data_IF_632756125533
#
_entry.id   IF_632756125533
#
_cell.length_a   1.000
_cell.length_b   1.000
_cell.length_c   1.000
_cell.angle_alpha   90.00
_cell.angle_beta   90.00
_cell.angle_gamma   90.00
#
_symmetry.space_group_name_H-M   'P 1'
#
loop_
_entity.id
_entity.type
_entity.pdbx_description
1 polymer ?
#
# COMPACT_ATOMS: atom_id res chain seq x y z
N UNK A 1 -17.43 9.57 -22.05
CA UNK A 1 -15.83 10.59 -21.50
C UNK A 1 -15.98 10.39 -20.15
N UNK A 2 -15.66 9.19 -19.68
CA UNK A 2 -15.54 9.24 -17.84
C UNK A 2 -14.19 8.64 -17.54
N UNK A 3 -13.51 8.35 -18.90
CA UNK A 3 -12.33 7.45 -18.64
C UNK A 3 -11.05 8.66 -18.07
N UNK A 4 -10.97 10.18 -18.17
CA UNK A 4 -10.08 11.03 -17.82
C UNK A 4 -9.83 11.31 -16.17
N UNK A 5 -11.33 10.89 -15.24
CA UNK A 5 -11.18 11.55 -14.37
C UNK A 5 -10.26 10.14 -13.40
N UNK A 6 -10.72 8.88 -13.81
CA UNK A 6 -9.94 7.51 -12.97
C UNK A 6 -8.43 7.85 -13.11
N UNK A 7 -8.08 7.99 -14.31
CA UNK A 7 -6.40 8.26 -14.10
C UNK A 7 -5.63 9.01 -13.31
N UNK A 8 -6.61 10.21 -12.93
CA UNK A 8 -5.74 11.46 -12.23
C UNK A 8 -6.21 11.05 -10.99
N UNK A 9 -6.55 10.59 -10.26
CA UNK A 9 -7.31 10.40 -8.87
C UNK A 9 -6.59 8.90 -8.80
N UNK A 10 -6.07 8.58 -9.26
CA UNK A 10 -4.80 7.25 -9.75
C UNK A 10 -3.75 7.59 -9.58
N UNK A 11 -3.26 9.08 -10.38
CA UNK A 11 -1.79 9.30 -10.37
C UNK A 11 -1.37 9.87 -8.83
N UNK A 12 -2.21 10.53 -8.02
CA UNK A 12 -2.41 10.92 -6.82
C UNK A 12 -2.18 10.03 -5.73
N UNK A 13 -3.05 8.95 -5.88
CA UNK A 13 -2.61 7.77 -4.80
C UNK A 13 -1.21 6.84 -5.44
N UNK A 14 -0.78 6.60 -6.46
CA UNK A 14 0.52 6.13 -6.67
C UNK A 14 2.08 7.53 -6.46
N UNK A 15 1.67 8.40 -6.81
CA UNK A 15 2.15 9.76 -6.54
C UNK A 15 2.42 10.04 -5.00
N UNK A 16 1.34 9.61 -4.08
CA UNK A 16 1.44 10.15 -2.61
C UNK A 16 2.40 8.75 -2.07
N UNK A 17 2.55 7.70 -2.75
CA UNK A 17 3.15 6.38 -3.10
C UNK A 17 5.04 7.07 -3.33
N UNK A 18 4.88 7.49 -4.40
CA UNK A 18 6.22 7.92 -5.76
C UNK A 18 6.86 9.23 -4.28
N UNK A 19 6.44 9.56 -3.29
CA UNK A 19 7.26 10.48 -2.52
C UNK A 19 8.46 9.63 -1.56
N UNK A 20 8.74 9.00 -2.01
CA UNK A 20 9.81 8.40 -1.28
C UNK A 20 11.05 7.34 -2.65
N UNK A 21 11.42 8.70 -3.62
CA UNK A 21 13.04 8.95 -3.94
C UNK A 21 13.33 9.15 -2.77
N UNK A 22 14.00 8.32 -2.28
CA UNK A 22 15.64 9.02 -1.53
C UNK A 22 16.47 10.19 -2.02
N UNK A 23 15.59 11.05 -2.09
CA UNK A 23 16.12 12.72 -2.10
C UNK A 23 17.34 12.16 -0.66
N UNK A 24 18.19 12.07 -1.12
CA UNK A 24 19.14 12.44 0.28
C UNK A 24 19.04 14.27 0.28
N UNK A 25 17.45 14.11 1.07
CA UNK A 25 17.00 15.32 1.04
C UNK A 25 17.68 15.82 2.15
N UNK A 26 18.12 17.45 1.87
CA UNK A 26 18.85 18.20 3.23
C UNK A 26 17.59 17.99 4.64
N UNK A 27 17.69 17.03 5.39
CA UNK A 27 16.68 16.97 6.19
C UNK A 27 16.83 18.36 7.14
N UNK A 28 15.78 18.95 7.12
CA UNK A 28 15.71 20.10 7.24
C UNK A 28 16.07 20.43 9.27
N UNK A 29 16.22 19.30 10.16
CA UNK A 29 16.24 19.43 11.50
C UNK A 29 16.96 18.34 12.24
N UNK A 30 17.22 17.85 13.62
CA UNK A 30 17.72 17.01 14.23
C UNK A 30 16.59 15.56 13.82
N UNK A 31 17.05 14.61 14.02
CA UNK A 31 16.79 13.12 13.56
C UNK A 31 16.10 13.12 15.12
N UNK A 32 14.51 12.15 14.79
CA UNK A 32 13.48 12.40 15.45
C UNK A 32 13.50 11.17 16.85
N UNK A 33 14.13 11.14 17.79
CA UNK A 33 14.43 10.02 19.10
C UNK A 33 13.30 9.67 19.25
N UNK A 34 13.75 8.04 19.13
CA UNK A 34 12.43 7.13 19.83
C UNK A 34 11.55 7.30 20.85
N UNK A 35 12.34 7.68 22.20
CA UNK A 35 11.53 8.26 23.22
C UNK A 35 10.48 9.23 22.80
N UNK A 36 10.88 10.56 22.19
CA UNK A 36 10.07 11.39 22.05
C UNK A 36 9.27 11.21 21.11
N UNK A 37 9.26 10.11 19.48
CA UNK A 37 8.29 9.53 18.92
C UNK A 37 7.14 8.86 19.84
N UNK A 38 7.72 8.23 21.16
CA UNK A 38 6.69 7.71 21.46
C UNK A 38 5.73 8.28 22.45
N UNK A 39 6.50 9.55 23.01
CA UNK A 39 5.73 10.59 23.93
C UNK A 39 4.71 11.17 23.22
N UNK A 40 5.47 11.46 21.79
CA UNK A 40 4.24 12.17 20.63
C UNK A 40 2.82 11.29 20.62
N UNK A 41 2.94 9.88 19.91
CA UNK A 41 1.61 9.12 19.81
C UNK A 41 1.31 8.71 21.33
N UNK A 42 1.69 8.42 22.35
CA UNK A 42 1.04 8.38 23.41
C UNK A 42 0.28 9.49 24.19
N UNK A 43 0.71 10.90 23.24
CA UNK A 43 -0.34 12.17 23.86
C UNK A 43 -1.77 12.21 22.70
N UNK A 44 -1.59 11.58 21.69
CA UNK A 44 -2.79 11.54 20.99
C UNK A 44 -3.17 13.19 20.25
N UNK A 45 -2.06 14.21 20.30
CA UNK A 45 -2.74 15.31 20.34
C UNK A 45 -1.89 15.90 18.74
N UNK A 46 -1.30 14.66 17.77
CA UNK A 46 -0.70 15.22 16.57
C UNK A 46 -1.51 14.43 15.97
N UNK A 47 -2.25 14.64 14.07
CA UNK A 47 -2.66 13.38 13.13
C UNK A 47 -1.23 12.68 12.91
N UNK A 48 -2.16 11.73 12.43
CA UNK A 48 -1.00 10.28 11.30
C UNK A 48 0.22 11.27 10.47
N UNK A 49 -0.77 12.38 9.80
CA UNK A 49 -0.07 12.85 8.35
C UNK A 49 0.43 13.92 8.88
N UNK A 50 0.93 14.59 10.10
CA UNK A 50 1.70 15.62 10.98
C UNK A 50 2.83 14.73 11.33
N UNK A 51 2.56 13.60 11.95
CA UNK A 51 3.85 12.74 12.11
C UNK A 51 4.55 12.13 11.55
N UNK A 52 3.93 11.49 10.33
CA UNK A 52 5.09 11.18 9.19
C UNK A 52 5.78 12.53 8.34
N UNK A 53 4.87 13.29 8.61
CA UNK A 53 5.62 14.63 7.73
C UNK A 53 6.41 14.66 8.38
N UNK A 54 7.08 15.12 10.32
CA UNK A 54 8.15 15.57 10.61
C UNK A 54 9.17 14.66 10.71
N UNK A 55 8.51 12.97 10.30
CA UNK A 55 9.42 12.06 10.31
C UNK A 55 10.33 12.01 9.12
N UNK A 56 9.33 12.42 7.76
CA UNK A 56 10.38 12.90 6.75
C UNK A 56 10.97 14.00 6.28
N UNK A 57 10.70 14.71 7.27
CA UNK A 57 11.59 16.41 7.44
C UNK A 57 12.94 16.14 7.94
N UNK A 58 12.64 14.99 9.25
CA UNK A 58 13.80 15.67 10.16
C UNK A 58 14.30 13.61 10.26
N UNK A 59 13.45 12.70 9.83
CA UNK A 59 14.57 11.68 10.23
C UNK A 59 14.40 10.66 11.28
N UNK A 60 15.35 9.53 11.62
CA UNK A 60 14.80 8.98 13.02
C UNK A 60 16.40 8.76 12.93
N UNK A 61 16.92 8.83 14.56
CA UNK A 61 18.08 8.52 14.78
C UNK A 61 17.99 6.44 15.49
N UNK A 62 16.91 6.06 15.04
CA UNK A 62 17.23 4.83 15.59
C UNK A 62 16.59 3.96 14.89
N UNK A 63 17.12 2.69 14.72
CA UNK A 63 16.57 1.63 13.94
C UNK A 63 15.74 0.72 14.25
N UNK A 64 14.36 0.05 13.03
CA UNK A 64 13.04 -0.32 13.66
C UNK A 64 13.40 -1.55 13.13
N UNK A 65 13.79 -1.97 14.50
CA UNK A 65 14.31 -3.70 14.87
C UNK A 65 12.59 -4.24 15.63
N UNK A 66 12.16 -4.79 15.50
CA UNK A 66 11.13 -6.15 15.79
C UNK A 66 10.74 -5.35 17.42
N UNK A 67 11.62 -5.29 18.01
CA UNK A 67 11.32 -4.42 19.81
C UNK A 67 10.62 -3.36 19.60
N UNK A 68 11.26 -2.12 18.60
CA UNK A 68 10.94 -1.05 18.26
C UNK A 68 10.08 -0.39 17.61
N UNK A 69 9.57 -1.66 16.66
CA UNK A 69 8.09 -1.59 16.03
C UNK A 69 7.19 -2.12 17.02
N UNK A 70 7.53 -2.88 17.61
CA UNK A 70 6.46 -3.19 18.74
C UNK A 70 5.61 -2.21 19.46
N UNK A 71 6.79 -1.69 20.34
CA UNK A 71 6.73 -0.47 21.00
C UNK A 71 6.19 0.98 20.51
N UNK A 72 6.39 0.85 19.33
CA UNK A 72 5.33 2.16 18.65
C UNK A 72 4.46 1.53 18.18
N UNK A 73 3.88 0.92 17.95
CA UNK A 73 2.21 0.10 17.98
C UNK A 73 1.67 0.10 19.02
N UNK A 74 2.34 -0.44 20.50
CA UNK A 74 1.96 -0.83 21.47
C UNK A 74 1.67 1.46 21.87
N UNK A 75 2.55 1.94 21.58
CA UNK A 75 1.90 3.64 21.62
C UNK A 75 1.33 4.15 20.84
N UNK A 76 0.68 3.67 19.82
CA UNK A 76 -0.53 4.01 18.94
C UNK A 76 -0.27 4.42 17.31
N UNK A 77 1.12 4.00 17.44
CA UNK A 77 1.59 4.21 16.00
C UNK A 77 0.91 3.34 14.92
N UNK A 78 0.48 4.36 13.77
CA UNK A 78 -0.47 3.43 12.26
C UNK A 78 0.66 3.11 11.78
N UNK A 79 0.44 1.99 10.87
CA UNK A 79 1.17 1.44 9.82
C UNK A 79 2.35 2.39 9.20
N UNK A 80 1.25 3.97 8.64
CA UNK A 80 2.25 4.56 7.69
C UNK A 80 3.38 5.74 8.92
N UNK A 81 3.42 5.49 9.96
CA UNK A 81 4.53 6.26 10.30
C UNK A 81 5.41 5.23 10.84
N UNK A 82 4.96 4.00 11.10
CA UNK A 82 6.00 2.84 11.00
C UNK A 82 6.85 2.75 9.66
N UNK A 83 6.15 2.81 8.32
CA UNK A 83 6.73 2.59 7.44
C UNK A 83 7.70 4.37 7.23
N UNK A 84 7.36 4.69 7.63
CA UNK A 84 7.81 6.53 7.56
C UNK A 84 9.23 6.33 8.16
N UNK A 85 9.59 5.54 9.66
CA UNK A 85 10.12 5.38 10.55
C UNK A 85 11.37 4.64 9.44
N UNK A 86 10.61 3.76 8.57
CA UNK A 86 11.93 2.17 8.66
C UNK A 86 12.27 3.35 7.19
N UNK A 87 11.78 3.98 6.48
CA UNK A 87 12.30 4.61 5.54
C UNK A 87 13.11 5.81 5.71
N UNK A 88 13.16 6.83 7.04
CA UNK A 88 14.14 7.72 7.13
C UNK A 88 14.83 7.56 8.14
N UNK A 89 15.05 6.32 8.59
CA UNK A 89 16.47 6.14 9.71
C UNK A 89 17.88 6.99 8.79
N UNK A 90 18.27 7.67 10.27
CA UNK A 90 19.24 8.39 9.80
C UNK A 90 20.53 7.91 10.72
N UNK A 91 20.88 6.88 10.96
CA UNK A 91 21.80 6.15 11.85
C UNK A 91 22.49 5.10 11.15
N UNK A 92 23.70 5.19 11.00
CA UNK A 92 25.11 4.30 10.06
C UNK A 92 25.90 5.07 9.48
N UNK A 93 27.11 5.08 9.97
CA UNK A 93 28.50 5.13 9.31
C UNK A 93 28.24 4.29 8.15
N UNK A 94 28.04 4.20 6.47
CA UNK A 94 28.18 3.86 6.05
C UNK A 94 29.69 4.22 5.20
N UNK A 95 30.81 3.18 5.32
CA UNK A 95 32.14 4.09 4.67
C UNK A 95 31.84 4.58 3.13
N UNK A 96 32.29 5.44 2.81
CA UNK A 96 32.23 6.92 1.70
C UNK A 96 32.02 5.54 0.55
N UNK A 97 33.05 4.83 0.08
CA UNK A 97 33.28 4.03 -1.02
C UNK A 97 31.76 2.85 -1.17
N UNK A 98 31.34 2.58 0.15
CA UNK A 98 29.88 1.43 -0.24
C UNK A 98 28.38 2.54 -0.21
N UNK A 99 28.65 3.64 0.03
CA UNK A 99 27.48 4.63 0.25
C UNK A 99 27.53 5.34 -1.58
N UNK A 100 28.60 5.53 -2.14
CA UNK A 100 28.45 5.52 -3.21
C UNK A 100 28.12 4.71 -4.51
N UNK A 101 28.63 3.06 -4.26
CA UNK A 101 27.60 2.37 -4.87
C UNK A 101 26.37 2.29 -4.43
N UNK A 102 25.93 2.51 -3.55
CA UNK A 102 24.35 1.97 -2.81
C UNK A 102 23.54 3.65 -3.35
N UNK A 103 24.54 4.76 -3.35
CA UNK A 103 23.56 5.66 -3.83
C UNK A 103 23.34 5.60 -5.65
N UNK A 104 24.00 5.49 -6.29
CA UNK A 104 24.01 5.63 -7.58
C UNK A 104 22.89 4.08 -8.01
N UNK A 105 22.91 2.82 -7.36
CA UNK A 105 22.15 2.33 -7.26
C UNK A 105 20.35 2.19 -7.08
N UNK A 106 20.31 3.01 -5.85
CA UNK A 106 19.25 3.27 -5.56
C UNK A 106 18.30 4.66 -6.71
N UNK A 107 19.00 5.24 -7.20
CA UNK A 107 19.27 6.68 -8.12
C UNK A 107 18.71 5.59 -9.51
N UNK A 108 19.20 4.66 -9.90
CA UNK A 108 18.70 3.90 -11.01
C UNK A 108 17.71 3.08 -10.89
N UNK A 109 17.33 2.61 -9.58
CA UNK A 109 15.98 1.73 -9.17
C UNK A 109 15.03 2.45 -9.29
N UNK A 110 15.11 3.90 -8.67
CA UNK A 110 14.36 5.48 -8.30
C UNK A 110 13.83 5.36 -10.21
N UNK A 111 14.78 5.50 -10.97
CA UNK A 111 14.53 6.10 -12.20
C UNK A 111 13.88 4.67 -13.17
N UNK A 112 14.06 3.52 -12.60
CA UNK A 112 13.33 2.50 -13.36
C UNK A 112 11.90 2.25 -12.55
N UNK A 113 11.77 2.82 -11.98
CA UNK A 113 10.40 2.59 -11.49
C UNK A 113 9.42 3.99 -11.97
N UNK A 114 9.77 5.00 -11.90
CA UNK A 114 9.66 6.57 -12.44
C UNK A 114 9.01 6.02 -13.88
N UNK A 115 10.29 5.44 -14.55
CA UNK A 115 9.97 5.80 -16.13
C UNK A 115 8.83 4.21 -16.44
N UNK A 116 8.57 3.16 -15.33
CA UNK A 116 7.62 2.39 -15.77
C UNK A 116 6.04 2.83 -15.52
N UNK A 117 6.41 3.72 -14.36
CA UNK A 117 4.91 4.36 -13.92
C UNK A 117 4.67 5.47 -15.14
N UNK A 118 5.39 6.06 -15.69
CA UNK A 118 5.30 7.03 -16.88
C UNK A 118 4.89 6.31 -18.33
N UNK A 119 5.42 4.79 -18.30
CA UNK A 119 5.24 3.97 -19.48
C UNK A 119 3.40 3.32 -19.41
N UNK A 120 3.78 3.19 -18.16
CA UNK A 120 1.84 2.88 -17.71
C UNK A 120 1.12 3.48 -17.83
N UNK A 121 0.99 4.53 -16.90
CA UNK A 121 -0.33 5.37 -16.70
C UNK A 121 -0.02 6.58 -18.02
N UNK A 122 0.79 7.04 -18.45
CA UNK A 122 0.77 8.02 -19.54
C UNK A 122 0.71 7.67 -20.93
N UNK A 123 1.82 6.51 -21.20
CA UNK A 123 2.07 5.75 -22.74
C UNK A 123 1.11 4.31 -22.71
N UNK A 124 0.34 4.13 -21.75
CA UNK A 124 -0.38 2.62 -21.77
C UNK A 124 0.87 1.50 -22.23
N UNK A 125 1.52 1.95 -22.52
CA UNK A 125 2.98 0.74 -22.70
C UNK A 125 3.07 -0.20 -21.58
N UNK A 126 2.33 -1.17 -21.53
CA UNK A 126 2.40 -2.45 -20.89
C UNK A 126 3.66 -3.10 -20.99
N UNK A 127 3.80 -3.19 -22.10
CA UNK A 127 5.44 -4.06 -22.23
C UNK A 127 6.41 -2.96 -22.13
N UNK A 128 6.71 -2.27 -22.11
CA UNK A 128 7.86 -1.33 -21.53
C UNK A 128 7.90 -0.92 -19.74
N UNK A 129 6.72 -0.79 -19.29
CA UNK A 129 6.10 -0.33 -18.31
C UNK A 129 6.74 -2.25 -17.63
N UNK A 130 6.51 -3.31 -17.87
CA UNK A 130 6.86 -4.39 -17.52
C UNK A 130 8.82 -4.85 -17.23
N UNK A 131 8.62 -4.76 -18.27
CA UNK A 131 10.54 -4.86 -18.64
C UNK A 131 11.05 -3.75 -17.60
N UNK A 132 10.98 -2.18 -17.04
CA UNK A 132 11.34 -1.63 -16.58
C UNK A 132 10.92 -1.71 -15.01
N UNK A 133 10.32 -2.67 -14.60
CA UNK A 133 9.60 -3.06 -13.36
C UNK A 133 10.77 -4.24 -13.18
N UNK A 134 11.04 -5.32 -14.50
CA UNK A 134 11.69 -6.39 -14.03
C UNK A 134 12.90 -6.26 -13.75
N UNK A 135 13.70 -4.77 -14.98
CA UNK A 135 14.81 -4.30 -14.35
C UNK A 135 15.08 -3.95 -13.21
N UNK A 136 14.13 -3.20 -12.30
CA UNK A 136 14.05 -2.64 -10.85
C UNK A 136 14.15 -4.10 -10.11
N UNK A 137 13.20 -4.97 -10.46
CA UNK A 137 13.16 -6.44 -9.25
C UNK A 137 14.39 -7.10 -9.42
N UNK A 138 15.35 -6.71 -10.54
CA UNK A 138 16.89 -7.55 -10.57
C UNK A 138 17.31 -6.42 -9.72
N UNK A 139 17.13 -5.33 -10.40
CA UNK A 139 18.92 -4.74 -9.37
C UNK A 139 18.31 -4.06 -7.92
N UNK A 140 17.59 -4.70 -7.54
CA UNK A 140 16.90 -4.43 -5.95
C UNK A 140 15.93 -5.80 -5.68
N UNK A 141 16.06 -6.91 -5.66
CA UNK A 141 15.41 -7.90 -5.77
C UNK A 141 14.32 -8.57 -4.02
N UNK A 142 15.14 -7.25 -3.36
CA UNK A 142 14.88 -7.67 -2.22
C UNK A 142 13.73 -6.21 -1.38
N UNK A 143 13.44 -5.44 -2.31
CA UNK A 143 12.54 -4.52 -2.26
C UNK A 143 11.01 -4.43 -2.77
N UNK A 144 10.13 -4.61 -1.97
CA UNK A 144 8.71 -5.03 -2.47
C UNK A 144 7.73 -4.42 -3.77
N UNK A 145 8.37 -3.72 -3.54
CA UNK A 145 8.25 -2.39 -4.75
C UNK A 145 7.92 -2.50 -6.47
N UNK A 146 8.77 -3.10 -6.66
CA UNK A 146 8.81 -3.59 -7.99
C UNK A 146 7.37 -4.81 -8.26
N UNK A 147 7.93 -5.33 -7.47
CA UNK A 147 6.41 -6.43 -6.97
C UNK A 147 5.27 -5.94 -6.93
N UNK A 148 5.35 -5.02 -5.74
CA UNK A 148 3.94 -4.35 -6.17
C UNK A 148 3.16 -3.67 -7.00
N UNK A 149 4.15 -2.81 -8.22
CA UNK A 149 3.90 -2.32 -9.42
C UNK A 149 3.52 -3.45 -10.40
N UNK A 150 4.59 -4.68 -10.33
CA UNK A 150 4.15 -5.69 -10.80
C UNK A 150 3.01 -6.16 -11.04
N UNK A 151 2.68 -6.46 -9.84
CA UNK A 151 0.98 -6.88 -9.49
C UNK A 151 -0.12 -5.76 -9.93
N UNK A 152 0.07 -4.90 -9.68
CA UNK A 152 -0.71 -3.74 -10.29
C UNK A 152 -0.61 -3.70 -11.92
N UNK A 153 0.40 -3.41 -13.01
CA UNK A 153 0.26 -3.49 -14.03
C UNK A 153 -0.26 -5.06 -14.52
N UNK A 154 -0.03 -5.89 -13.98
CA UNK A 154 -0.75 -7.19 -14.23
C UNK A 154 -2.12 -7.10 -14.39
N UNK A 155 -2.75 -6.81 -13.36
CA UNK A 155 -4.11 -6.84 -13.09
C UNK A 155 -4.47 -5.83 -13.92
N UNK A 156 -4.51 -4.70 -13.72
CA UNK A 156 -5.21 -3.12 -14.48
C UNK A 156 -4.95 -2.96 -15.72
N UNK A 157 -3.36 -3.14 -16.34
CA UNK A 157 -2.64 -3.04 -17.63
C UNK A 157 -2.84 -4.04 -18.36
N UNK A 158 -2.75 -5.68 -17.79
CA UNK A 158 -2.97 -6.80 -18.95
C UNK A 158 -3.53 -7.70 -18.69
N UNK A 159 -4.66 -7.40 -17.28
CA UNK A 159 -5.76 -8.38 -16.97
C UNK A 159 -5.39 -9.87 -16.59
N UNK A 160 -4.26 -10.20 -15.99
CA UNK A 160 -3.82 -11.37 -15.99
C UNK A 160 -3.77 -11.61 -14.22
N UNK A 161 -4.91 -12.28 -13.77
CA UNK A 161 -5.07 -12.22 -11.96
C UNK A 161 -4.18 -13.33 -11.75
N UNK A 162 -3.38 -14.00 -11.79
CA UNK A 162 -2.57 -14.91 -11.33
C UNK A 162 -1.35 -14.42 -11.54
N UNK A 163 -0.70 -13.75 -12.35
CA UNK A 163 0.30 -13.10 -12.51
C UNK A 163 0.62 -11.83 -11.56
N UNK A 164 -0.67 -10.84 -11.70
CA UNK A 164 -0.72 -10.22 -10.36
C UNK A 164 -0.58 -10.86 -9.19
N UNK A 165 -1.48 -11.85 -8.48
CA UNK A 165 -1.17 -12.82 -7.49
C UNK A 165 0.11 -12.93 -6.90
N UNK A 166 0.80 -13.46 -7.90
CA UNK A 166 1.88 -14.00 -7.69
C UNK A 166 2.91 -12.89 -7.22
N UNK A 167 3.08 -12.24 -8.37
CA UNK A 167 3.57 -10.94 -7.82
C UNK A 167 3.51 -9.97 -6.69
N UNK A 168 2.26 -9.42 -6.54
CA UNK A 168 1.89 -9.35 -4.98
C UNK A 168 2.45 -10.32 -3.83
N UNK A 169 2.06 -11.35 -4.18
CA UNK A 169 2.44 -12.51 -2.88
C UNK A 169 4.24 -12.27 -2.40
N UNK A 170 4.96 -11.97 -3.59
CA UNK A 170 6.47 -12.00 -3.95
C UNK A 170 6.49 -10.64 -3.04
N UNK A 171 5.48 -9.40 -2.74
CA UNK A 171 5.94 -7.71 -2.50
C UNK A 171 5.45 -8.23 -0.79
N UNK A 172 4.57 -9.11 -0.32
CA UNK A 172 3.80 -9.11 0.74
C UNK A 172 5.11 -10.10 1.65
N UNK A 173 5.62 -11.10 0.71
CA UNK A 173 6.64 -11.89 1.64
C UNK A 173 7.96 -10.96 2.08
N UNK A 174 8.13 -10.02 1.13
CA UNK A 174 8.74 -8.65 1.08
C UNK A 174 8.75 -7.82 2.35
N UNK A 175 8.00 -7.93 3.07
CA UNK A 175 7.10 -6.74 3.99
C UNK A 175 6.38 -6.06 2.98
N UNK A 176 6.34 -5.81 2.02
CA UNK A 176 5.24 -4.90 1.25
C UNK A 176 3.69 -5.28 1.60
N UNK A 177 2.82 -4.65 0.30
CA UNK A 177 1.56 -4.72 0.63
C UNK A 177 1.07 -4.94 -0.75
N UNK A 178 -0.11 -5.86 -1.32
CA UNK A 178 -1.34 -5.77 -2.52
C UNK A 178 -2.02 -4.39 -2.29
N UNK A 179 -1.71 -3.45 -3.79
CA UNK A 179 -2.73 -2.41 -3.49
C UNK A 179 -3.53 -3.13 -4.58
N UNK A 180 -5.12 -2.84 -4.02
CA UNK A 180 -5.83 -2.87 -5.11
C UNK A 180 -7.26 -2.03 -4.83
N UNK A 181 -7.52 -1.27 -6.07
CA UNK A 181 -8.84 -0.03 -6.34
C UNK A 181 -10.26 -0.67 -5.87
N UNK A 182 -10.50 -0.64 -4.69
CA UNK A 182 -12.12 -1.05 -4.80
C UNK A 182 -13.08 -0.21 -4.21
N UNK A 183 -14.58 -0.53 -4.83
CA UNK A 183 -15.62 0.58 -3.87
C UNK A 183 -16.06 -0.24 -2.75
N UNK A 184 -16.02 0.71 -1.68
CA UNK A 184 -16.90 -0.15 -0.65
C UNK A 184 -17.98 0.45 -0.45
N UNK A 185 -19.01 -0.17 0.02
CA UNK A 185 -20.23 0.04 0.15
C UNK A 185 -20.50 0.27 1.69
N UNK A 186 -21.34 1.39 1.58
CA UNK A 186 -21.79 2.02 3.16
C UNK A 186 -22.88 1.35 3.60
N UNK A 187 -24.34 1.20 2.72
CA UNK A 187 -26.03 1.00 3.22
C UNK A 187 -26.29 -0.16 2.50
N UNK A 188 -24.91 -1.35 1.94
CA UNK A 188 -25.54 -2.94 2.18
C UNK A 188 -26.09 -3.37 0.64
N UNK A 189 -26.30 -1.97 0.12
CA UNK A 189 -27.18 -2.17 -1.51
C UNK A 189 -26.15 -1.54 -2.85
N UNK A 190 -24.93 -1.26 -2.16
CA UNK A 190 -23.89 -0.56 -3.22
C UNK A 190 -24.48 1.06 -3.96
N UNK A 191 -25.89 1.32 -3.71
CA UNK A 191 -26.51 2.70 -3.67
C UNK A 191 -25.62 3.94 -3.36
N UNK A 192 -25.16 3.47 -2.04
CA UNK A 192 -24.14 4.85 -1.11
C UNK A 192 -22.40 3.89 -1.53
N UNK A 193 -21.65 4.34 -2.24
CA UNK A 193 -20.26 3.78 -2.36
C UNK A 193 -19.25 4.74 -2.33
N UNK A 194 -18.56 4.68 -1.37
CA UNK A 194 -16.40 5.05 -1.66
C UNK A 194 -16.16 4.41 -2.46
N UNK A 195 -14.83 5.41 -3.02
CA UNK A 195 -13.60 4.78 -3.96
C UNK A 195 -12.53 4.27 -2.87
N UNK A 196 -11.40 3.62 -2.69
CA UNK A 196 -10.69 3.77 -2.33
C UNK A 196 -9.97 2.49 -2.47
N UNK A 197 -8.46 2.32 -1.53
CA UNK A 197 -7.81 1.50 -1.96
C UNK A 197 -7.19 0.13 -0.64
N UNK A 198 -7.33 -0.72 -0.92
CA UNK A 198 -7.24 -1.88 -0.30
C UNK A 198 -5.86 -2.52 -0.36
N UNK A 199 -5.42 -2.41 1.00
CA UNK A 199 -3.48 -2.55 1.24
C UNK A 199 -3.68 -4.05 1.89
N UNK A 200 -3.13 -5.49 1.36
CA UNK A 200 -2.91 -6.31 2.31
C UNK A 200 -1.84 -6.34 1.96
N UNK A 201 -1.65 -6.39 3.63
CA UNK A 201 0.29 -6.98 3.87
C UNK A 201 0.64 -8.55 4.49
N UNK A 202 1.08 -8.34 5.05
CA UNK A 202 1.32 -9.97 6.12
C UNK A 202 0.24 -10.18 6.76
N UNK A 203 -0.05 -9.61 8.02
CA UNK A 203 -1.12 -9.88 8.99
C UNK A 203 -1.95 -8.42 9.46
N UNK A 204 -1.89 -7.22 8.10
CA UNK A 204 -3.09 -6.10 7.79
C UNK A 204 -3.56 -6.14 6.72
N UNK A 205 -5.11 -6.22 7.13
CA UNK A 205 -5.97 -5.80 6.02
C UNK A 205 -6.39 -4.20 6.26
N UNK A 206 -6.14 -3.34 5.80
CA UNK A 206 -6.40 -2.48 5.11
C UNK A 206 -6.95 -1.74 4.19
N UNK A 207 -8.42 -0.84 4.55
CA UNK A 207 -8.86 0.04 3.29
C UNK A 207 -8.74 1.27 3.69
N UNK A 208 -8.48 2.33 2.61
CA UNK A 208 -8.49 3.70 2.97
C UNK A 208 -9.21 4.74 1.54
N UNK A 209 -10.72 5.22 2.20
CA UNK A 209 -11.29 5.54 0.75
C UNK A 209 -10.27 7.27 0.44
N UNK A 210 -10.50 7.20 -0.85
CA UNK A 210 -9.67 8.32 -1.54
C UNK A 210 -10.04 10.26 -0.95
N UNK A 211 -11.50 9.99 -0.43
CA UNK A 211 -11.20 11.02 0.54
C UNK A 211 -11.11 11.36 1.86
N UNK A 212 -10.47 10.49 2.11
CA UNK A 212 -10.17 9.79 3.99
C UNK A 212 -11.23 9.85 4.78
N UNK A 213 -12.53 9.78 4.48
CA UNK A 213 -14.00 10.13 5.12
C UNK A 213 -13.85 8.27 5.77
N UNK A 214 -13.69 7.25 5.51
CA UNK A 214 -13.39 6.04 5.68
C UNK A 214 -12.41 5.44 5.52
N UNK A 215 -11.64 4.55 6.86
CA UNK A 215 -10.76 3.90 6.96
C UNK A 215 -11.00 2.41 8.14
N UNK A 216 -10.67 1.54 7.26
CA UNK A 216 -10.51 0.35 8.45
C UNK A 216 -9.40 -0.54 8.20
N UNK A 217 -9.10 -0.83 9.47
CA UNK A 217 -7.94 -1.92 9.92
C UNK A 217 -7.99 -2.35 10.37
N UNK A 218 -7.97 -3.77 10.09
CA UNK A 218 -7.68 -5.14 10.82
C UNK A 218 -6.54 -6.02 10.71
N UNK A 219 -6.59 -7.40 11.72
CA UNK A 219 -5.67 -8.27 11.30
C UNK A 219 -6.10 -8.87 10.52
N UNK A 220 -5.65 -10.01 9.92
CA UNK A 220 -6.22 -11.29 9.37
C UNK A 220 -6.79 -12.11 10.49
N UNK A 221 -5.96 -12.53 12.07
CA UNK A 221 -6.69 -12.83 12.22
C UNK A 221 -8.31 -12.90 13.37
N UNK A 222 -8.31 -11.50 12.72
CA UNK A 222 -9.82 -10.81 13.42
C UNK A 222 -10.56 -11.22 12.26
N UNK A 223 -10.34 -11.52 11.23
CA UNK A 223 -11.01 -11.64 10.27
C UNK A 223 -11.94 -13.11 10.13
N UNK A 224 -13.21 -13.49 10.46
CA UNK A 224 -14.10 -14.41 11.05
C UNK A 224 -14.24 -15.30 9.10
N UNK A 225 -14.78 -14.29 8.67
CA UNK A 225 -14.89 -15.12 6.42
C UNK A 225 -14.65 -14.05 5.95
N UNK A 226 -13.98 -14.50 4.62
CA UNK A 226 -14.37 -13.72 3.65
C UNK A 226 -14.64 -14.38 2.10
N UNK A 227 -16.48 -13.50 2.08
CA UNK A 227 -17.21 -14.57 0.77
C UNK A 227 -17.56 -13.69 -0.35
N UNK A 228 -17.45 -14.29 -1.38
CA UNK A 228 -17.78 -13.47 -2.70
C UNK A 228 -19.49 -13.47 -2.03
N UNK A 229 -20.06 -12.52 -3.00
CA UNK A 229 -21.59 -12.74 -2.58
C UNK A 229 -21.91 -13.39 -3.61
N UNK A 230 -22.83 -14.00 -2.96
CA UNK A 230 -23.96 -15.17 -4.17
C UNK A 230 -24.55 -14.33 -5.15
N UNK A 231 -24.94 -15.48 -6.37
CA UNK A 231 -25.22 -15.15 -7.64
C UNK A 231 -26.32 -14.29 -7.60
N UNK A 232 -27.18 -14.68 -6.53
CA UNK A 232 -28.55 -14.20 -5.88
C UNK A 232 -28.74 -12.61 -5.46
N UNK A 233 -27.45 -12.56 -5.08
CA UNK A 233 -27.33 -10.78 -4.38
C UNK A 233 -26.30 -10.22 -5.49
N UNK A 234 -25.34 -10.66 -6.10
CA UNK A 234 -24.94 -10.31 -7.08
C UNK A 234 -26.26 -10.00 -8.23
N UNK A 235 -27.07 -10.23 -8.28
CA UNK A 235 -28.52 -10.09 -9.54
C UNK A 235 -29.06 -8.91 -8.79
N UNK A 236 -29.22 -8.79 -7.81
CA UNK A 236 -29.48 -7.63 -7.49
C UNK A 236 -28.89 -6.07 -6.74
N UNK A 237 -27.48 -6.37 -6.01
CA UNK A 237 -26.84 -5.81 -5.94
C UNK A 237 -26.00 -5.46 -7.32
N UNK A 238 -26.72 -4.04 -8.42
CA UNK A 238 -25.92 -4.09 -9.41
C UNK A 238 -24.01 -4.35 -9.27
N UNK A 239 -23.64 -4.96 -8.48
CA UNK A 239 -22.28 -4.64 -8.74
C UNK A 239 -21.22 -6.36 -9.00
N UNK A 240 -21.21 -6.94 -10.22
CA UNK A 240 -20.47 -8.24 -10.37
C UNK A 240 -19.40 -8.38 -9.08
N UNK A 241 -18.61 -9.41 -8.72
CA UNK A 241 -17.66 -9.86 -7.99
C UNK A 241 -17.57 -9.10 -6.57
N UNK A 242 -18.78 -8.57 -6.27
CA UNK A 242 -18.85 -8.07 -4.48
C UNK A 242 -18.56 -9.19 -4.01
N UNK A 243 -17.58 -9.01 -2.76
CA UNK A 243 -17.43 -9.87 -1.77
C UNK A 243 -17.18 -8.98 -0.07
N UNK A 244 -18.04 -9.72 0.69
CA UNK A 244 -17.89 -9.18 1.98
C UNK A 244 -16.77 -9.84 3.08
N UNK A 245 -15.94 -8.99 3.75
CA UNK A 245 -15.59 -9.24 5.06
C UNK A 245 -16.37 -9.12 6.18
N UNK A 246 -16.10 -10.12 7.12
CA UNK A 246 -16.69 -10.15 8.22
C UNK A 246 -16.15 -10.64 9.14
N UNK A 247 -16.00 -9.55 10.69
CA UNK A 247 -14.82 -9.45 11.26
C UNK A 247 -15.55 -10.32 12.90
N UNK A 248 -14.90 -10.89 13.98
CA UNK A 248 -15.04 -11.71 14.84
C UNK A 248 -15.60 -10.88 16.06
N UNK A 249 -15.64 -9.56 15.78
CA UNK A 249 -15.95 -8.68 17.15
C UNK A 249 -17.35 -8.03 16.46
N UNK A 250 -18.38 -7.68 17.36
CA UNK A 250 -19.88 -7.67 17.38
C UNK A 250 -20.53 -6.40 16.68
N UNK A 251 -19.55 -5.41 16.37
CA UNK A 251 -19.86 -4.18 16.24
C UNK A 251 -19.28 -3.22 15.19
N UNK A 252 -20.18 -3.24 14.20
CA UNK A 252 -19.95 -3.22 12.72
C UNK A 252 -18.60 -3.84 12.06
N UNK A 253 -19.27 -5.75 12.04
CA UNK A 253 -18.74 -6.40 11.66
C UNK A 253 -18.42 -6.54 10.24
N UNK A 254 -19.50 -6.00 9.78
CA UNK A 254 -19.04 -6.84 7.80
C UNK A 254 -18.99 -5.23 7.17
N UNK A 255 -17.97 -5.70 6.16
CA UNK A 255 -17.68 -4.47 4.90
C UNK A 255 -17.58 -5.33 3.93
N UNK A 256 -18.75 -4.59 2.94
CA UNK A 256 -18.67 -4.98 1.61
C UNK A 256 -18.03 -4.20 1.12
N UNK A 257 -17.32 -5.13 -0.31
CA UNK A 257 -16.26 -4.66 -1.51
C UNK A 257 -17.19 -4.51 -2.76
N UNK A 258 -16.56 -3.82 -3.45
CA UNK A 258 -16.65 -4.20 -5.22
C UNK A 258 -15.58 -4.49 -5.73
N UNK A 259 -14.84 -4.97 -6.66
CA UNK A 259 -13.80 -4.54 -7.58
C UNK A 259 -13.96 -3.49 -8.73
N UNK A 260 -13.03 -2.73 -8.71
CA UNK A 260 -13.16 -2.00 -10.15
C UNK A 260 -13.02 -2.53 -11.06
N UNK A 261 -12.50 -3.70 -11.45
CA UNK A 261 -12.49 -4.44 -12.53
C UNK A 261 -14.17 -5.14 -12.78
N UNK A 262 -14.66 -5.00 -12.12
CA UNK A 262 -16.04 -5.90 -11.70
C UNK A 262 -16.01 -7.00 -11.84
N UNK A 263 -14.84 -7.90 -11.80
CA UNK A 263 -14.82 -9.40 -12.31
C UNK A 263 -14.84 -10.05 -10.67
N UNK A 264 -15.65 -11.26 -10.75
CA UNK A 264 -15.62 -12.47 -10.19
C UNK A 264 -13.86 -13.07 -9.18
N UNK A 265 -13.19 -12.94 -11.02
CA UNK A 265 -11.75 -13.62 -10.41
C UNK A 265 -10.80 -12.87 -9.27
N UNK A 266 -11.37 -11.22 -9.64
CA UNK A 266 -10.51 -10.34 -8.72
C UNK A 266 -10.53 -10.53 -7.58
N UNK A 267 -12.06 -10.78 -7.34
CA UNK A 267 -12.14 -10.90 -5.49
C UNK A 267 -11.70 -12.77 -5.10
N UNK A 268 -11.75 -13.11 -5.76
CA UNK A 268 -10.90 -14.77 -5.27
C UNK A 268 -9.52 -14.28 -5.08
N UNK A 269 -8.90 -13.75 -6.06
CA UNK A 269 -7.46 -13.46 -5.81
C UNK A 269 -7.24 -12.42 -4.47
N UNK A 270 -8.44 -11.79 -4.09
CA UNK A 270 -7.82 -10.87 -3.14
C UNK A 270 -8.44 -11.72 -1.80
N UNK A 271 -9.49 -12.70 -1.77
CA UNK A 271 -9.69 -13.29 -0.92
C UNK A 271 -7.95 -14.70 -0.62
N UNK A 272 -7.57 -14.97 -1.37
CA UNK A 272 -6.30 -15.70 -1.75
C UNK A 272 -5.17 -15.18 -1.20
N UNK A 273 -4.86 -14.19 -1.45
CA UNK A 273 -4.09 -12.83 -0.74
C UNK A 273 -3.87 -12.36 0.62
N UNK A 274 -5.37 -12.84 1.43
CA UNK A 274 -5.37 -12.37 2.56
C UNK A 274 -5.47 -14.07 3.28
N UNK A 275 -5.66 -14.76 2.07
CA UNK A 275 -5.43 -16.13 3.06
C UNK A 275 -6.06 -16.75 3.71
N UNK A 276 -7.44 -16.65 3.42
CA UNK A 276 -8.39 -17.35 4.17
C UNK A 276 -9.42 -18.37 2.91
#
# INVERSE_FOLDING_TARGET
MKAGIFNRIFLLAILSLIGSTAVVGQYKGEPVKRERLIKVLRSKQFQTKDIVQIISENGVDFRLDAAAESELRSAGARPLVIDAVRRNYRGGNRSAASARGASVRNDQYGTLIEQAVEAFDIKKDYKAARQLLTQAAVSQPTNPRAYQLLGFLSLYGEKDFDEAEKSWKKAINLGGAAVLRLKHDHDGSFLKTCEGSLYISRNIVRFESDNNDHTFETMDANIKSIEVNSRWRRMFQLRQGSFKIELTRKENSDFSFAPMTGKTDESKMIIRLIGK
#
